data_IF_931481211637
#
_entry.id   IF_931481211637
#
_cell.length_a   1.000
_cell.length_b   1.000
_cell.length_c   1.000
_cell.angle_alpha   90.00
_cell.angle_beta   90.00
_cell.angle_gamma   90.00
#
_symmetry.space_group_name_H-M   'P 1'
#
loop_
_entity.id
_entity.type
_entity.pdbx_description
1 polymer ?
#
# COMPACT_ATOMS: atom_id res chain seq x y z
N UNK A 1 21.03 -4.98 15.92
CA UNK A 1 20.73 -5.61 15.02
C UNK A 1 21.30 -6.10 13.83
N UNK A 2 20.59 -7.22 13.30
CA UNK A 2 20.42 -7.94 12.35
C UNK A 2 19.97 -7.05 11.07
N UNK A 3 20.82 -5.58 10.41
CA UNK A 3 20.28 -5.11 9.39
C UNK A 3 19.67 -6.15 8.09
N UNK A 4 18.36 -6.40 7.29
CA UNK A 4 17.78 -7.18 6.76
C UNK A 4 18.63 -6.23 5.28
N UNK A 5 19.39 -7.17 4.56
CA UNK A 5 19.50 -6.49 3.02
C UNK A 5 18.87 -5.20 2.40
N UNK A 6 19.03 -4.64 2.07
CA UNK A 6 17.87 -3.32 0.91
C UNK A 6 17.50 -4.30 0.38
N UNK A 7 16.98 -4.92 -0.20
CA UNK A 7 16.16 -6.15 -0.89
C UNK A 7 15.36 -6.64 -0.29
N UNK A 8 15.36 -6.77 1.24
CA UNK A 8 14.31 -7.25 2.34
C UNK A 8 13.02 -7.50 1.81
N UNK A 9 12.43 -6.56 1.04
CA UNK A 9 11.02 -6.98 0.22
C UNK A 9 10.59 -7.74 -0.58
N UNK A 10 11.93 -8.15 -0.94
CA UNK A 10 11.67 -9.36 -2.38
C UNK A 10 11.06 -10.47 -1.64
N UNK A 11 11.75 -11.08 -0.29
CA UNK A 11 11.84 -12.42 0.19
C UNK A 11 10.82 -12.51 1.75
N UNK A 12 10.37 -11.49 1.82
CA UNK A 12 9.44 -11.75 3.34
C UNK A 12 7.82 -11.97 2.92
N UNK A 13 7.42 -12.04 1.85
CA UNK A 13 5.92 -12.11 1.65
C UNK A 13 5.47 -13.49 1.55
N UNK A 14 4.73 -13.76 1.88
CA UNK A 14 4.01 -14.84 1.94
C UNK A 14 2.09 -14.81 2.37
N UNK A 15 1.58 -15.93 1.53
CA UNK A 15 0.00 -15.93 1.71
C UNK A 15 -0.44 -15.73 3.03
N UNK A 16 0.37 -15.79 3.63
CA UNK A 16 0.20 -16.37 5.78
C UNK A 16 -0.81 -14.25 6.23
N UNK A 17 -0.29 -13.25 4.65
CA UNK A 17 -0.94 -11.86 5.20
C UNK A 17 -2.01 -11.85 4.93
N UNK A 18 -2.67 -12.84 4.29
CA UNK A 18 -4.51 -12.99 4.22
C UNK A 18 -4.92 -12.97 5.51
N UNK A 19 -4.58 -13.92 6.71
CA UNK A 19 -4.51 -13.94 7.76
C UNK A 19 -4.53 -12.36 8.87
N UNK A 20 -3.94 -11.77 8.58
CA UNK A 20 -3.94 -9.90 9.04
C UNK A 20 -5.37 -9.69 9.03
N UNK A 21 -5.86 -8.27 10.64
CA UNK A 21 -6.77 -8.07 10.80
C UNK A 21 -7.81 -6.89 9.80
N UNK A 22 -6.27 -5.89 9.51
CA UNK A 22 -5.96 -4.76 8.38
C UNK A 22 -6.71 -5.51 6.84
N UNK A 23 -6.40 -7.06 6.33
CA UNK A 23 -7.20 -7.47 5.52
C UNK A 23 -8.71 -7.42 5.25
N UNK A 24 -9.27 -7.51 6.55
CA UNK A 24 -10.83 -7.71 6.91
C UNK A 24 -11.68 -6.71 6.35
N UNK A 25 -11.39 -5.41 6.10
CA UNK A 25 -11.89 -4.02 5.91
C UNK A 25 -11.85 -4.24 4.53
N UNK A 26 -11.30 -5.47 3.60
CA UNK A 26 -11.63 -4.97 1.81
C UNK A 26 -12.32 -3.71 1.31
N UNK A 27 -13.70 -4.55 1.73
CA UNK A 27 -14.65 -4.07 0.82
C UNK A 27 -15.45 -2.40 1.26
N UNK A 28 -14.90 -2.57 2.52
CA UNK A 28 -15.24 -0.87 3.54
C UNK A 28 -14.21 -0.18 2.44
N UNK A 29 -13.28 0.01 2.53
CA UNK A 29 -11.74 0.60 1.69
C UNK A 29 -12.14 0.81 0.62
N UNK A 30 -12.84 -0.17 -0.28
CA UNK A 30 -13.26 -0.71 -1.76
C UNK A 30 -14.44 0.82 -1.96
N UNK A 31 -15.47 0.65 -0.99
CA UNK A 31 -16.44 1.56 -0.83
C UNK A 31 -15.98 3.08 -0.99
N UNK A 32 -14.89 3.30 -0.08
CA UNK A 32 -14.49 4.37 0.53
C UNK A 32 -14.17 5.27 -0.91
N UNK A 33 -13.24 4.49 -1.31
CA UNK A 33 -12.31 4.84 -2.52
C UNK A 33 -13.44 4.65 -3.86
N UNK A 34 -14.15 4.60 -4.04
CA UNK A 34 -15.02 4.43 -5.51
C UNK A 34 -15.72 5.53 -4.73
N UNK A 35 -16.47 5.98 -3.99
CA UNK A 35 -16.95 7.23 -3.70
C UNK A 35 -16.21 8.30 -3.72
N UNK A 36 -14.70 8.22 -3.05
CA UNK A 36 -13.62 9.58 -2.85
C UNK A 36 -13.51 10.29 -4.51
N UNK A 37 -13.03 8.67 -5.12
CA UNK A 37 -12.40 9.18 -6.38
C UNK A 37 -13.87 9.38 -7.36
N UNK A 38 -15.01 8.96 -7.59
CA UNK A 38 -15.94 8.72 -7.86
C UNK A 38 -15.92 7.90 -9.43
N UNK A 39 -15.70 6.79 -8.67
CA UNK A 39 -15.02 5.82 -10.02
C UNK A 39 -16.38 5.72 -10.96
N UNK A 40 -16.07 5.25 -12.07
CA UNK A 40 -17.36 4.73 -13.42
C UNK A 40 -16.85 4.15 -13.93
N UNK A 41 -17.92 2.88 -14.02
CA UNK A 41 -17.23 1.39 -14.61
C UNK A 41 -16.29 1.40 -16.31
N UNK A 42 -16.71 2.53 -16.80
CA UNK A 42 -15.95 2.83 -18.02
C UNK A 42 -14.46 2.85 -18.07
N UNK A 43 -14.16 2.93 -16.54
CA UNK A 43 -12.54 3.89 -16.34
C UNK A 43 -11.39 2.59 -16.03
N UNK A 44 -10.15 2.59 -16.80
CA UNK A 44 -9.48 1.28 -16.52
C UNK A 44 -8.69 1.90 -14.90
N UNK A 45 -8.46 1.30 -14.46
CA UNK A 45 -7.87 0.77 -12.89
C UNK A 45 -6.26 0.26 -12.61
N UNK A 46 -5.25 0.85 -12.49
CA UNK A 46 -3.85 -0.03 -11.92
C UNK A 46 -3.74 0.51 -10.51
N UNK A 47 -3.70 -0.88 -10.10
CA UNK A 47 -3.16 -1.06 -8.84
C UNK A 47 -1.68 -1.77 -8.43
N UNK A 48 -1.13 -0.79 -8.35
CA UNK A 48 0.45 -0.97 -7.92
C UNK A 48 0.98 -1.23 -6.60
N UNK A 49 1.73 -2.96 -6.92
CA UNK A 49 2.14 -3.55 -5.70
C UNK A 49 0.89 -3.96 -5.37
N UNK A 50 -0.14 -5.06 -6.33
CA UNK A 50 -1.37 -4.95 -5.56
C UNK A 50 -1.31 -6.05 -4.38
N UNK A 51 0.05 -6.51 -4.47
CA UNK A 51 -0.56 -7.68 -3.16
C UNK A 51 -0.77 -9.06 -4.10
N UNK A 52 -1.41 -9.86 -3.55
CA UNK A 52 -2.45 -11.05 -3.16
C UNK A 52 -3.95 -10.54 -3.94
N UNK A 53 -3.85 -9.05 -4.54
CA UNK A 53 -5.11 -8.92 -5.72
C UNK A 53 -6.20 -8.52 -4.14
N UNK A 54 -6.12 -8.23 -3.12
CA UNK A 54 -7.69 -8.07 -2.88
C UNK A 54 -8.55 -6.64 -3.06
N UNK A 55 -8.03 -5.93 -3.16
CA UNK A 55 -8.30 -4.67 -3.56
C UNK A 55 -9.19 -4.23 -5.37
N UNK A 56 -7.95 -5.09 -5.88
CA UNK A 56 -8.07 -5.50 -7.36
C UNK A 56 -9.21 -6.55 -7.82
N UNK A 57 -9.39 -7.78 -7.14
CA UNK A 57 -10.17 -8.54 -7.06
C UNK A 57 -11.79 -7.97 -6.69
N UNK A 58 -11.85 -7.34 -5.42
CA UNK A 58 -13.04 -6.67 -5.07
C UNK A 58 -13.56 -5.42 -5.76
N UNK A 59 -13.08 -4.69 -6.21
CA UNK A 59 -13.17 -3.96 -7.60
C UNK A 59 -13.39 -4.43 -8.48
N UNK A 60 -13.00 -5.43 -9.42
CA UNK A 60 -13.15 -6.23 -10.30
C UNK A 60 -14.67 -7.39 -10.23
N UNK A 61 -15.33 -7.65 -8.97
CA UNK A 61 -16.94 -8.02 -8.34
C UNK A 61 -17.89 -7.03 -8.18
N UNK A 62 -17.25 -6.10 -8.52
CA UNK A 62 -17.76 -4.63 -8.46
C UNK A 62 -18.19 -4.28 -10.02
N UNK A 63 -17.25 -5.00 -10.96
CA UNK A 63 -17.52 -4.56 -12.69
C UNK A 63 -16.37 -3.75 -12.75
N UNK A 64 -15.55 -3.20 -12.43
CA UNK A 64 -14.09 -2.03 -12.63
C UNK A 64 -13.84 -2.87 -13.40
N UNK A 65 -12.68 -2.32 -14.58
CA UNK A 65 -11.51 -3.54 -15.38
C UNK A 65 -10.18 -2.61 -14.42
N UNK A 66 -9.48 -3.40 -14.32
CA UNK A 66 -8.46 -3.68 -12.99
C UNK A 66 -7.43 -4.40 -13.64
N UNK A 67 -6.06 -3.80 -13.65
CA UNK A 67 -5.02 -4.14 -13.86
C UNK A 67 -4.07 -4.11 -12.63
N UNK A 68 -3.21 -5.11 -11.57
CA UNK A 68 -2.90 -5.53 -10.72
C UNK A 68 -1.73 -6.07 -10.84
N UNK A 69 -0.20 -5.41 -10.56
CA UNK A 69 0.89 -5.52 -10.55
C UNK A 69 1.42 -5.58 -9.55
N UNK A 70 2.57 -7.04 -8.97
CA UNK A 70 3.26 -7.22 -7.72
C UNK A 70 4.63 -7.77 -8.31
N UNK A 71 5.36 -7.81 -7.51
CA UNK A 71 6.62 -8.41 -7.65
C UNK A 71 6.74 -10.01 -7.47
N UNK A 72 5.86 -10.43 -6.21
CA UNK A 72 5.61 -11.47 -5.32
C UNK A 72 4.72 -12.54 -6.30
N UNK A 73 5.61 -13.54 -6.99
CA UNK A 73 5.05 -14.59 -7.71
C UNK A 73 3.90 -15.22 -7.15
N UNK A 74 3.73 -15.64 -5.43
CA UNK A 74 2.53 -16.37 -5.13
C UNK A 74 1.20 -15.36 -4.72
N UNK A 75 1.76 -14.58 -4.45
CA UNK A 75 0.55 -13.62 -4.91
C UNK A 75 -0.10 -13.16 -6.04
N UNK A 76 0.52 -12.94 -6.92
CA UNK A 76 -0.10 -12.83 -8.23
C UNK A 76 -0.30 -13.90 -9.10
N UNK A 77 -0.03 -15.55 -8.71
CA UNK A 77 -0.54 -16.70 -8.90
C UNK A 77 -1.67 -16.86 -7.93
N UNK A 78 -2.41 -16.80 -6.78
CA UNK A 78 -3.16 -16.42 -6.40
C UNK A 78 -4.20 -15.97 -6.57
N UNK A 79 -3.86 -14.62 -7.06
CA UNK A 79 -5.08 -13.50 -7.72
C UNK A 79 -5.72 -14.03 -8.91
N UNK A 80 -4.52 -14.31 -9.94
CA UNK A 80 -4.97 -15.05 -10.87
C UNK A 80 -5.66 -16.25 -11.21
N UNK A 81 -5.53 -17.25 -10.19
CA UNK A 81 -6.66 -18.58 -9.80
C UNK A 81 -8.04 -18.46 -9.23
N UNK A 82 -7.88 -17.14 -8.70
CA UNK A 82 -8.92 -16.55 -7.67
C UNK A 82 -9.91 -15.65 -8.48
N UNK A 83 -9.52 -14.78 -9.69
CA UNK A 83 -10.00 -14.07 -10.78
C UNK A 83 -11.13 -15.29 -11.73
N UNK A 84 -10.23 -16.06 -11.91
CA UNK A 84 -10.35 -17.28 -12.71
C UNK A 84 -11.65 -18.06 -12.10
N UNK A 85 -11.19 -18.35 -11.05
CA UNK A 85 -12.36 -19.45 -10.55
C UNK A 85 -13.89 -18.62 -9.90
N UNK A 86 -14.00 -17.28 -10.07
CA UNK A 86 -14.42 -16.20 -9.66
C UNK A 86 -15.17 -15.94 -11.13
N UNK A 87 -14.63 -16.06 -12.36
CA UNK A 87 -14.78 -15.75 -13.93
C UNK A 87 -15.05 -13.86 -13.77
N UNK A 88 -13.47 -13.36 -13.08
CA UNK A 88 -13.70 -11.88 -12.68
C UNK A 88 -12.91 -11.51 -13.99
N UNK A 89 -12.54 -9.81 -14.48
CA UNK A 89 -12.21 -9.77 -15.77
C UNK A 89 -10.68 -8.73 -14.84
N UNK A 90 -10.52 -8.96 -13.87
CA UNK A 90 -9.28 -8.01 -13.66
C UNK A 90 -7.94 -9.31 -14.51
N UNK A 91 -6.54 -8.59 -14.51
CA UNK A 91 -5.46 -8.99 -14.83
C UNK A 91 -4.55 -8.78 -14.03
N UNK A 92 -3.59 -9.27 -14.18
CA UNK A 92 -2.35 -9.45 -13.01
C UNK A 92 -1.19 -9.60 -13.49
N UNK A 93 0.18 -8.88 -13.32
CA UNK A 93 1.41 -8.62 -13.86
C UNK A 93 1.89 -8.94 -12.74
N UNK A 94 3.28 -10.15 -13.35
CA UNK A 94 4.05 -10.19 -12.16
C UNK A 94 5.52 -9.43 -12.85
N UNK A 95 5.74 -8.64 -11.90
CA UNK A 95 6.78 -7.52 -11.95
C UNK A 95 7.49 -6.47 -11.20
N UNK A 96 8.46 -6.44 -10.98
CA UNK A 96 8.79 -5.10 -10.19
C UNK A 96 8.32 -3.92 -10.81
N UNK A 97 7.73 -3.19 -10.10
CA UNK A 97 6.94 -2.07 -10.75
C UNK A 97 7.55 -1.04 -10.92
N UNK A 98 8.86 -0.84 -10.96
CA UNK A 98 9.59 -0.23 -11.88
C UNK A 98 10.10 -0.48 -12.81
N UNK A 99 10.09 -1.32 -13.41
CA UNK A 99 10.36 -1.88 -14.97
C UNK A 99 8.89 -1.32 -15.55
N UNK A 100 7.71 -1.39 -15.25
CA UNK A 100 6.34 -1.28 -15.89
C UNK A 100 6.31 -0.05 -16.72
N UNK A 101 6.14 -0.07 -18.01
CA UNK A 101 6.39 1.04 -19.24
C UNK A 101 4.55 0.63 -19.87
N UNK A 102 3.92 1.85 -18.95
CA UNK A 102 2.51 2.72 -18.99
C UNK A 102 3.04 3.65 -19.86
N UNK A 103 2.05 4.18 -20.76
CA UNK A 103 2.05 5.52 -21.42
C UNK A 103 0.56 6.07 -21.47
N UNK A 104 -0.05 6.73 -20.33
CA UNK A 104 -1.43 7.50 -20.02
C UNK A 104 -2.77 6.66 -20.76
N UNK A 105 -2.53 5.31 -19.72
CA UNK A 105 -3.31 4.20 -20.16
C UNK A 105 -4.84 4.24 -19.60
N UNK A 106 -4.40 4.52 -18.35
CA UNK A 106 -5.13 4.55 -17.04
C UNK A 106 -5.75 5.87 -16.71
N UNK A 107 -7.06 5.77 -15.87
CA UNK A 107 -8.06 6.78 -15.43
C UNK A 107 -7.73 6.60 -14.17
N UNK A 108 -7.52 5.62 -13.26
CA UNK A 108 -7.25 5.90 -12.00
C UNK A 108 -5.54 5.03 -11.88
N UNK A 109 -4.87 5.23 -10.60
CA UNK A 109 -3.52 4.56 -10.62
C UNK A 109 -3.95 4.49 -8.71
N UNK A 110 -3.72 3.20 -8.35
CA UNK A 110 -3.91 3.15 -6.74
C UNK A 110 -2.62 2.87 -6.50
N UNK A 111 -2.25 2.82 -5.17
CA UNK A 111 -1.00 2.31 -3.94
C UNK A 111 -1.40 1.91 -2.88
N UNK A 112 -1.63 1.05 -2.25
CA UNK A 112 -2.90 0.63 -0.93
C UNK A 112 -1.76 0.12 -0.46
N UNK A 113 -2.28 0.24 1.04
CA UNK A 113 -1.27 0.03 2.05
C UNK A 113 0.28 -0.59 1.64
N UNK A 114 0.87 0.96 1.51
CA UNK A 114 1.93 1.65 1.74
C UNK A 114 2.41 1.33 0.10
N UNK A 115 1.67 0.53 -0.74
CA UNK A 115 2.07 0.21 -2.04
C UNK A 115 3.38 0.02 -2.66
N UNK A 116 4.46 -0.37 -1.61
CA UNK A 116 6.00 -0.50 -1.88
C UNK A 116 6.69 0.76 -1.83
N UNK A 117 6.04 1.77 -1.70
CA UNK A 117 6.59 3.08 -1.04
C UNK A 117 7.27 3.58 0.08
N UNK A 118 8.26 4.17 -0.25
CA UNK A 118 9.29 3.93 0.83
C UNK A 118 10.07 2.19 0.93
N UNK A 119 9.93 1.06 0.63
CA UNK A 119 10.49 0.31 0.88
C UNK A 119 12.03 -0.42 0.12
N UNK A 120 11.91 0.30 -1.08
CA UNK A 120 12.91 0.22 -2.25
C UNK A 120 14.58 0.14 -1.19
N UNK A 121 15.75 0.22 -2.00
CA UNK A 121 17.05 0.07 -1.52
C UNK A 121 17.48 1.97 -0.83
N UNK A 122 16.49 2.67 -1.70
CA UNK A 122 16.97 4.10 -1.20
C UNK A 122 16.04 5.16 -1.87
N UNK A 123 16.15 6.61 -1.57
CA UNK A 123 15.04 7.67 -2.00
C UNK A 123 15.02 7.90 -3.65
N UNK A 124 15.85 7.33 -4.37
CA UNK A 124 15.84 7.43 -5.75
C UNK A 124 15.27 6.56 -6.28
N UNK A 125 15.37 5.44 -5.56
CA UNK A 125 14.82 4.10 -6.24
C UNK A 125 13.12 4.25 -5.70
N UNK A 126 12.48 4.79 -4.80
CA UNK A 126 11.24 4.83 -4.25
C UNK A 126 10.74 6.00 -5.21
N UNK A 127 11.51 6.87 -5.65
CA UNK A 127 11.03 8.25 -6.53
C UNK A 127 10.66 7.65 -8.02
N UNK A 128 10.89 6.36 -8.67
CA UNK A 128 10.71 5.69 -9.54
C UNK A 128 9.36 5.36 -9.50
N UNK A 129 8.57 4.88 -8.54
CA UNK A 129 7.15 4.72 -8.55
C UNK A 129 6.28 5.26 -8.64
N UNK A 130 6.61 6.67 -8.15
CA UNK A 130 5.71 7.63 -8.59
C UNK A 130 6.00 7.90 -10.30
N UNK A 131 7.31 7.99 -10.61
CA UNK A 131 7.63 8.01 -12.35
C UNK A 131 6.48 7.34 -12.89
N UNK A 132 6.11 5.96 -12.22
CA UNK A 132 5.60 4.78 -13.13
C UNK A 132 4.22 5.44 -12.96
N UNK A 133 3.56 6.10 -11.58
CA UNK A 133 2.45 6.62 -11.49
C UNK A 133 1.97 7.84 -12.56
N UNK A 134 2.72 8.47 -12.35
CA UNK A 134 2.41 9.80 -13.55
C UNK A 134 2.60 9.25 -15.13
N UNK A 135 3.49 8.90 -15.29
CA UNK A 135 3.43 7.71 -17.03
C UNK A 135 2.15 6.68 -17.13
N UNK A 136 1.55 6.08 -15.91
CA UNK A 136 0.71 5.52 -16.28
C UNK A 136 -0.90 6.37 -16.58
N UNK A 137 -0.77 7.59 -15.86
CA UNK A 137 -1.88 7.68 -15.69
C UNK A 137 -2.45 8.97 -17.31
N UNK A 138 -3.42 8.73 -17.44
CA UNK A 138 -4.36 9.81 -18.42
C UNK A 138 -3.76 11.55 -17.74
N UNK A 139 -4.00 12.75 -18.88
CA UNK A 139 -3.88 13.64 -18.50
C UNK A 139 -5.76 13.62 -17.43
N UNK A 140 -5.76 14.35 -16.17
CA UNK A 140 -7.02 14.31 -15.30
C UNK A 140 -7.10 13.01 -14.67
N UNK A 141 -6.31 12.11 -14.98
CA UNK A 141 -6.04 10.73 -14.13
C UNK A 141 -6.20 10.79 -12.43
N UNK A 142 -6.62 10.41 -11.97
CA UNK A 142 -6.64 9.62 -10.09
C UNK A 142 -5.86 9.08 -10.07
N UNK A 143 -5.14 9.75 -8.77
CA UNK A 143 -4.48 8.95 -8.07
C UNK A 143 -4.79 8.88 -6.64
N UNK A 144 -4.94 7.61 -6.28
CA UNK A 144 -4.98 7.18 -4.81
C UNK A 144 -4.24 6.44 -3.66
N UNK A 145 -3.28 7.18 -2.61
CA UNK A 145 -2.41 6.32 -2.05
C UNK A 145 -2.86 6.25 -0.57
N UNK A 146 -2.06 5.23 -0.12
CA UNK A 146 -2.41 4.60 1.44
C UNK A 146 -0.57 4.33 2.30
N UNK A 147 -0.37 5.22 3.01
CA UNK A 147 0.99 5.21 3.39
C UNK A 147 0.95 5.29 5.01
N UNK A 148 1.97 5.20 5.64
CA UNK A 148 2.20 5.73 7.05
C UNK A 148 2.88 6.91 7.11
N UNK A 149 2.42 7.72 8.13
CA UNK A 149 2.49 9.32 8.11
C UNK A 149 4.34 9.43 8.79
N UNK A 150 4.78 10.39 7.98
CA UNK A 150 6.21 10.20 8.57
C UNK A 150 6.31 11.37 10.09
N UNK A 151 5.12 12.36 9.74
CA UNK A 151 5.06 13.32 10.71
C UNK A 151 4.63 12.30 12.31
N UNK A 152 3.48 11.47 11.94
CA UNK A 152 3.11 10.72 12.76
C UNK A 152 4.35 9.91 13.75
N UNK A 153 5.21 9.36 12.43
CA UNK A 153 6.18 8.55 13.15
C UNK A 153 7.42 9.34 14.08
N UNK A 154 7.28 10.85 13.60
CA UNK A 154 8.33 11.57 14.25
C UNK A 154 7.93 11.89 15.38
N UNK A 155 6.36 12.44 15.60
CA UNK A 155 6.10 12.75 16.78
C UNK A 155 5.86 11.51 18.43
N UNK A 156 5.98 9.99 17.70
CA UNK A 156 5.20 9.36 18.77
C UNK A 156 6.08 8.03 18.44
N UNK A 157 6.80 7.70 17.96
CA UNK A 157 8.16 6.71 17.73
C UNK A 157 8.73 7.02 18.81
N UNK A 158 9.76 5.59 19.43
CA UNK A 158 9.15 4.29 19.42
C UNK A 158 7.62 3.75 20.14
N UNK A 159 6.89 2.80 19.72
CA UNK A 159 5.95 2.60 19.94
C UNK A 159 6.00 0.85 20.14
N UNK A 160 4.92 0.42 20.89
CA UNK A 160 4.46 -0.88 20.47
C UNK A 160 2.78 -0.78 20.27
N UNK A 161 1.93 -1.31 19.63
CA UNK A 161 0.68 -1.93 19.63
C UNK A 161 0.54 -3.75 19.37
N UNK A 162 -1.16 -3.37 19.43
CA UNK A 162 -1.42 -4.75 19.54
C UNK A 162 -2.90 -4.69 18.53
N UNK A 163 -3.31 -5.60 18.00
CA UNK A 163 -4.69 -5.22 17.59
C UNK A 163 -5.65 -7.23 17.16
N UNK A 164 -6.34 -7.01 17.64
CA UNK A 164 -7.30 -8.76 17.74
C UNK A 164 -8.25 -8.67 16.52
N UNK A 165 -8.03 -9.26 15.35
CA UNK A 165 -8.73 -9.89 14.16
C UNK A 165 -9.59 -10.62 14.41
N UNK A 166 -10.20 -11.43 13.60
CA UNK A 166 -11.26 -12.40 13.44
C UNK A 166 -10.55 -13.83 14.10
N UNK A 167 -9.27 -13.82 13.09
CA UNK A 167 -8.70 -15.24 13.28
C UNK A 167 -7.25 -15.09 14.30
N UNK A 168 -6.57 -14.18 14.81
CA UNK A 168 -5.29 -14.17 15.07
C UNK A 168 -5.09 -12.50 16.07
N UNK A 169 -3.62 -12.43 16.73
CA UNK A 169 -3.67 -11.26 17.33
C UNK A 169 -2.30 -10.94 16.67
N UNK A 170 -2.14 -9.20 16.35
CA UNK A 170 -0.99 -8.93 15.66
C UNK A 170 -0.59 -8.11 16.42
N UNK A 171 0.57 -8.49 17.03
CA UNK A 171 1.55 -7.12 17.50
C UNK A 171 2.81 -6.48 16.79
N UNK A 172 2.64 -5.56 17.13
CA UNK A 172 3.67 -4.65 16.31
C UNK A 172 4.75 -3.92 17.33
N UNK A 173 6.09 -3.53 16.59
CA UNK A 173 7.01 -2.52 17.18
C UNK A 173 6.90 -1.15 16.20
N UNK A 174 7.01 -0.43 16.43
CA UNK A 174 7.86 0.39 15.57
C UNK A 174 9.04 1.70 16.41
N UNK A 175 10.23 1.99 15.66
CA UNK A 175 11.06 2.48 15.78
C UNK A 175 11.25 3.93 14.82
N UNK A 176 11.95 4.43 14.85
CA UNK A 176 12.17 5.64 13.79
C UNK A 176 13.70 6.23 13.97
N UNK A 177 13.97 6.47 12.75
CA UNK A 177 15.35 6.95 12.59
C UNK A 177 15.45 8.39 11.56
N UNK A 178 15.51 9.33 12.90
CA UNK A 178 15.01 10.92 12.35
C UNK A 178 15.88 11.21 10.96
N UNK A 179 17.24 10.64 11.28
CA UNK A 179 18.12 11.77 10.84
C UNK A 179 18.08 10.70 8.95
N UNK A 180 17.38 9.45 8.88
CA UNK A 180 17.47 8.94 7.43
C UNK A 180 15.75 9.09 7.31
N UNK A 181 14.44 9.07 8.12
CA UNK A 181 13.37 9.29 8.25
C UNK A 181 12.85 7.58 7.70
N UNK A 182 13.90 6.96 8.34
CA UNK A 182 13.11 5.04 8.36
C UNK A 182 12.32 4.65 9.29
N UNK A 183 11.13 4.34 9.53
CA UNK A 183 10.68 3.28 10.43
C UNK A 183 11.08 2.73 10.38
N UNK A 184 11.59 1.80 11.68
CA UNK A 184 12.08 0.75 11.54
C UNK A 184 10.50 -0.54 12.34
N UNK A 185 9.84 -1.44 11.40
CA UNK A 185 8.85 -2.38 11.98
C UNK A 185 9.47 -3.42 11.92
N UNK A 186 8.56 -4.29 13.20
CA UNK A 186 8.48 -5.38 13.49
C UNK A 186 7.46 -5.68 14.08
N UNK A 187 6.68 -7.14 13.76
CA UNK A 187 5.42 -7.70 14.03
C UNK A 187 5.65 -8.91 14.50
N UNK A 188 4.93 -9.71 15.21
CA UNK A 188 4.56 -10.70 15.09
C UNK A 188 3.02 -11.13 15.12
N UNK A 189 2.30 -12.05 14.62
CA UNK A 189 1.48 -12.53 14.28
C UNK A 189 1.05 -14.02 15.07
N UNK A 190 -0.10 -13.81 16.26
CA UNK A 190 -0.48 -15.34 16.72
C UNK A 190 -1.87 -15.72 16.40
N UNK A 191 -1.89 -16.89 16.21
CA UNK A 191 -3.60 -17.59 15.77
C UNK A 191 -4.25 -18.01 16.85
N UNK A 192 -5.34 -17.79 17.23
CA UNK A 192 -5.85 -17.87 18.36
C UNK A 192 -5.95 -19.55 18.28
N UNK A 193 -5.90 -20.00 19.64
CA UNK A 193 -5.80 -21.93 19.84
C UNK A 193 -4.23 -22.15 20.34
N UNK A 194 -3.45 -21.25 19.28
CA UNK A 194 -2.07 -21.88 19.54
C UNK A 194 -1.47 -21.42 21.05
N UNK A 195 -0.52 -22.04 21.71
CA UNK A 195 0.02 -22.06 22.64
C UNK A 195 1.17 -20.49 22.80
N UNK A 196 0.02 -19.72 24.04
CA UNK A 196 0.96 -18.31 23.89
C UNK A 196 2.47 -18.39 24.71
N UNK A 197 3.85 -18.68 23.61
CA UNK A 197 4.42 -18.18 23.21
C UNK A 197 5.52 -17.14 23.97
N UNK A 198 6.56 -16.75 24.68
CA UNK A 198 6.83 -15.48 24.76
C UNK A 198 7.08 -14.93 23.51
N UNK A 199 6.84 -13.84 22.75
CA UNK A 199 6.95 -13.56 21.17
C UNK A 199 7.94 -12.85 20.69
N UNK A 200 9.19 -13.13 20.20
CA UNK A 200 9.97 -12.78 19.54
C UNK A 200 9.79 -11.76 18.62
N UNK A 201 9.65 -11.11 18.78
CA UNK A 201 9.18 -9.72 17.66
C UNK A 201 11.00 -8.94 16.97
N UNK A 202 10.83 -9.88 15.47
CA UNK A 202 11.99 -9.39 14.62
C UNK A 202 11.91 -7.92 14.49
N UNK A 203 13.01 -7.41 14.79
CA UNK A 203 13.12 -5.72 14.06
C UNK A 203 13.68 -6.11 12.80
N UNK A 204 13.38 -5.12 11.65
CA UNK A 204 14.29 -5.25 10.11
C UNK A 204 13.63 -4.91 9.40
N UNK A 205 12.16 -4.54 9.24
CA UNK A 205 11.65 -3.57 7.73
C UNK A 205 12.04 -2.34 7.96
N UNK A 206 12.84 -1.99 7.19
CA UNK A 206 13.07 -0.60 6.87
C UNK A 206 12.65 0.47 5.93
N UNK A 207 11.25 1.17 6.40
CA UNK A 207 10.61 1.93 5.44
C UNK A 207 10.53 3.30 5.55
N UNK A 208 11.26 3.88 4.41
CA UNK A 208 11.02 5.68 4.22
C UNK A 208 9.24 5.89 4.34
N UNK A 209 9.55 7.20 5.45
CA UNK A 209 8.14 7.51 5.24
C UNK A 209 8.48 8.60 4.99
N UNK A 210 7.11 9.23 4.43
CA UNK A 210 7.40 10.47 3.34
C UNK A 210 6.48 11.35 5.09
N UNK A 211 6.59 12.85 4.60
CA UNK A 211 5.24 13.60 5.04
C UNK A 211 4.38 14.73 3.95
N UNK A 212 3.53 14.86 4.10
CA UNK A 212 2.66 15.46 3.09
C UNK A 212 3.03 16.56 2.55
N UNK A 213 3.80 17.24 2.94
CA UNK A 213 5.15 18.59 1.94
C UNK A 213 5.70 17.69 1.53
N UNK A 214 6.15 16.60 1.57
CA UNK A 214 7.77 15.95 0.99
C UNK A 214 6.65 15.25 -0.62
N UNK A 215 5.55 14.68 -0.16
CA UNK A 215 4.59 14.18 -0.87
C UNK A 215 4.25 15.15 -1.97
N UNK A 216 3.65 16.37 -1.52
CA UNK A 216 3.48 17.57 -2.25
C UNK A 216 4.69 18.12 -3.28
N UNK A 217 5.84 18.03 -2.86
CA UNK A 217 6.53 18.47 -3.85
C UNK A 217 7.03 17.60 -4.75
N UNK A 218 7.17 16.14 -4.37
CA UNK A 218 7.28 14.73 -5.13
C UNK A 218 6.22 14.47 -6.38
N UNK A 219 4.78 14.62 -5.68
CA UNK A 219 3.72 15.12 -7.32
C UNK A 219 3.69 16.17 -7.87
N UNK A 220 3.91 17.25 -7.49
CA UNK A 220 3.96 18.70 -7.96
C UNK A 220 4.98 18.48 -9.49
N UNK A 221 6.22 17.82 -8.87
CA UNK A 221 7.48 17.88 -9.85
C UNK A 221 6.65 16.74 -11.04
N UNK A 222 5.75 16.51 -10.95
CA UNK A 222 5.07 15.21 -11.75
C UNK A 222 3.81 15.64 -12.43
N UNK A 223 3.66 17.16 -12.16
CA UNK A 223 2.31 17.51 -12.89
C UNK A 223 1.36 16.99 -12.15
N UNK A 224 1.38 16.44 -10.68
CA UNK A 224 0.23 15.92 -9.83
C UNK A 224 0.11 16.84 -8.99
N UNK A 225 -1.31 17.21 -8.55
CA UNK A 225 -1.73 17.96 -7.41
C UNK A 225 -2.58 17.15 -6.61
N UNK A 226 -2.15 17.43 -5.46
CA UNK A 226 -2.92 16.83 -4.05
C UNK A 226 -4.53 17.68 -4.43
N UNK A 227 -5.69 16.83 -4.01
CA UNK A 227 -6.71 17.49 -4.07
C UNK A 227 -7.70 17.32 -2.84
N UNK A 228 -7.27 16.01 -2.02
CA UNK A 228 -7.55 15.64 -0.81
C UNK A 228 -6.86 14.60 0.37
N UNK A 229 -6.86 15.01 1.51
CA UNK A 229 -6.14 13.87 2.35
C UNK A 229 -6.61 13.19 3.32
N UNK A 230 -6.60 12.20 3.89
CA UNK A 230 -7.10 11.54 5.06
C UNK A 230 -6.44 10.59 6.16
N UNK A 231 -6.77 10.35 7.17
CA UNK A 231 -6.19 9.43 7.77
C UNK A 231 -6.63 8.33 8.11
N UNK A 232 -7.91 7.69 7.75
CA UNK A 232 -8.74 6.72 7.30
C UNK A 232 -9.57 6.71 6.24
N UNK A 233 -10.42 5.53 5.82
CA UNK A 233 -11.44 4.85 4.83
C UNK A 233 -12.18 5.48 5.11
N UNK A 234 -12.46 6.07 6.62
CA UNK A 234 -14.05 6.39 6.57
C UNK A 234 -13.94 8.24 6.35
N UNK A 235 -13.36 8.85 5.97
CA UNK A 235 -12.59 10.16 5.71
C UNK A 235 -12.68 11.17 6.71
N UNK A 236 -11.99 10.62 7.91
CA UNK A 236 -11.27 11.45 8.14
C UNK A 236 -10.37 12.21 8.11
N UNK A 237 -10.18 13.76 8.56
CA UNK A 237 -9.18 14.79 7.51
C UNK A 237 -7.66 14.03 8.11
N UNK A 238 -6.15 14.72 7.61
CA UNK A 238 -5.56 13.91 7.88
C UNK A 238 -4.82 14.81 8.89
N UNK A 239 -4.23 14.48 10.25
CA UNK A 239 -3.26 15.00 10.98
C UNK A 239 -1.89 14.05 11.47
N UNK A 240 -1.26 14.66 11.98
CA UNK A 240 0.12 14.36 12.62
C UNK A 240 -0.04 13.51 13.86
N UNK A 241 -1.75 12.94 14.21
CA UNK A 241 -2.33 12.22 15.53
C UNK A 241 -2.95 10.79 14.80
N UNK A 242 -2.24 10.51 13.45
CA UNK A 242 -2.86 9.32 12.99
C UNK A 242 -1.95 8.60 12.24
N UNK A 243 -1.30 7.50 12.28
CA UNK A 243 -0.29 6.38 12.00
C UNK A 243 -0.85 6.58 10.26
N UNK A 244 -1.78 7.02 9.74
CA UNK A 244 -2.18 6.43 8.39
C UNK A 244 -2.31 8.19 7.73
N UNK A 245 -1.89 7.80 6.27
CA UNK A 245 -1.76 9.24 5.52
C UNK A 245 -2.18 8.70 4.11
N UNK A 246 -3.35 9.26 3.84
CA UNK A 246 -4.03 8.54 2.47
C UNK A 246 -4.08 9.98 1.78
N UNK A 247 -3.40 9.97 0.41
CA UNK A 247 -3.49 11.19 -0.52
C UNK A 247 -4.27 11.12 -1.65
N UNK A 248 -5.28 11.76 -2.10
CA UNK A 248 -6.00 11.67 -3.65
C UNK A 248 -4.76 12.83 -3.90
N UNK A 249 -4.71 12.63 -5.37
CA UNK A 249 -4.27 13.59 -6.21
C UNK A 249 -4.62 13.53 -7.71
N UNK A 250 -4.26 14.30 -8.30
CA UNK A 250 -4.22 14.27 -9.96
C UNK A 250 -3.61 14.48 -10.87
N UNK A 251 -3.59 14.26 -11.51
CA UNK A 251 -2.65 14.27 -12.90
C UNK A 251 -3.24 15.60 -14.09
N UNK A 252 -2.71 16.34 -14.26
CA UNK A 252 -2.68 17.64 -14.91
C UNK A 252 -2.27 17.09 -16.35
#
# INVERSE_FOLDING_TARGET
MIEKGSDWYKNIWSLDIKNHSWVEDTKQQIDFIIKTLDLRKDQRILDLACGFGRHSLELSRRGFQVVGADITKDYITDAENTAKKEGLSARFILSDIRDLKFNQEFDVVLNLADGAIGYLENDNENLKIFDVIADALKPGGKHFMDLCNGEYAKLHFPATSWEAGENALSLSCFEWDAEKKIMLYGGKTISYGEPLVKPEILRGDTIRLYTHDELGEILEARNMTIIQTYSNYYGKPETSKELQLMVYSIKS
#
